data_IF_044060834773
#
_entry.id   IF_044060834773
#
_cell.length_a   1.000
_cell.length_b   1.000
_cell.length_c   1.000
_cell.angle_alpha   90.00
_cell.angle_beta   90.00
_cell.angle_gamma   90.00
#
_symmetry.space_group_name_H-M   'P 1'
#
loop_
_entity.id
_entity.type
_entity.pdbx_description
1 polymer ?
#
# COMPACT_ATOMS: atom_id res chain seq x y z
N UNK A 1 -26.07 -22.40 12.14
CA UNK A 1 -26.65 -21.89 12.74
C UNK A 1 -25.06 -20.87 13.55
N UNK A 2 -25.81 -19.64 13.17
CA UNK A 2 -24.73 -18.56 12.70
C UNK A 2 -24.51 -18.18 14.15
N UNK A 3 -22.68 -18.73 14.67
CA UNK A 3 -22.44 -18.59 15.73
C UNK A 3 -21.87 -17.00 16.39
N UNK A 4 -23.05 -16.74 17.38
CA UNK A 4 -22.66 -14.95 17.50
C UNK A 4 -21.42 -15.04 18.47
N UNK A 5 -20.54 -14.20 17.58
CA UNK A 5 -18.96 -14.01 18.50
C UNK A 5 -19.45 -13.21 19.60
N UNK A 6 -19.32 -13.72 20.89
CA UNK A 6 -19.51 -12.65 22.21
C UNK A 6 -18.44 -11.91 21.84
N UNK A 7 -18.43 -10.22 22.13
CA UNK A 7 -17.55 -9.44 22.63
C UNK A 7 -16.80 -10.01 23.22
N UNK A 8 -15.43 -9.71 23.38
CA UNK A 8 -14.54 -10.29 24.43
C UNK A 8 -14.32 -9.40 25.62
N UNK A 9 -13.99 -9.71 26.78
CA UNK A 9 -13.78 -9.00 27.60
C UNK A 9 -13.28 -7.72 27.33
N UNK A 10 -12.16 -7.57 26.64
CA UNK A 10 -11.13 -6.28 25.91
C UNK A 10 -12.17 -5.16 25.05
N UNK A 11 -12.89 -6.14 24.50
CA UNK A 11 -14.09 -5.22 23.87
C UNK A 11 -14.83 -4.10 23.77
N UNK A 12 -15.56 -4.47 25.18
CA UNK A 12 -16.62 -3.89 26.01
C UNK A 12 -15.49 -2.52 26.40
N UNK A 13 -14.44 -2.99 27.05
CA UNK A 13 -13.56 -1.72 27.34
C UNK A 13 -14.07 -0.55 27.15
N UNK A 14 -13.79 0.50 27.92
CA UNK A 14 -13.49 2.06 27.70
C UNK A 14 -12.33 1.93 26.38
N UNK A 15 -12.68 3.12 25.37
CA UNK A 15 -11.85 3.40 24.56
C UNK A 15 -10.23 3.94 25.12
N UNK A 16 -10.32 4.49 26.09
CA UNK A 16 -8.65 4.50 26.87
C UNK A 16 -8.58 3.69 27.21
N UNK A 17 -8.98 2.54 28.02
CA UNK A 17 -8.44 1.60 28.59
C UNK A 17 -8.14 0.90 27.33
N UNK A 18 -8.80 0.56 26.07
CA UNK A 18 -8.05 0.00 25.10
C UNK A 18 -6.88 0.81 24.68
N UNK A 19 -6.80 1.92 24.15
CA UNK A 19 -5.93 2.49 23.85
C UNK A 19 -4.63 2.37 24.93
N UNK A 20 -5.19 2.66 26.14
CA UNK A 20 -3.74 2.31 27.26
C UNK A 20 -2.51 0.50 26.87
N UNK A 21 -3.64 -0.50 26.77
CA UNK A 21 -3.15 -1.57 26.64
C UNK A 21 -1.86 -1.37 25.44
N UNK A 22 -2.73 -0.63 24.21
CA UNK A 22 -1.69 -0.32 22.92
C UNK A 22 -0.26 0.76 23.38
N UNK A 23 -1.02 1.46 23.76
CA UNK A 23 0.39 2.60 24.80
C UNK A 23 1.45 1.50 25.01
N UNK A 24 0.61 0.34 26.45
CA UNK A 24 2.10 -0.38 27.01
C UNK A 24 2.69 -1.36 26.34
N UNK A 25 1.82 -2.20 25.34
CA UNK A 25 2.68 -2.93 24.82
C UNK A 25 3.59 -2.05 23.63
N UNK A 26 3.24 -0.69 22.51
CA UNK A 26 4.71 -0.20 21.98
C UNK A 26 5.82 0.30 23.14
N UNK A 27 5.29 0.30 24.52
CA UNK A 27 6.80 0.65 25.07
C UNK A 27 7.14 -0.59 25.87
N UNK A 28 6.93 -2.10 24.84
CA UNK A 28 7.52 -3.29 24.78
C UNK A 28 7.18 -4.24 26.12
N UNK A 29 6.20 -3.95 26.71
CA UNK A 29 5.44 -4.30 28.15
C UNK A 29 5.46 -5.79 27.61
N UNK A 30 5.28 -6.52 28.69
CA UNK A 30 4.66 -8.42 28.48
C UNK A 30 3.14 -8.18 28.36
N UNK A 31 2.24 -9.18 28.14
CA UNK A 31 0.95 -9.25 28.35
C UNK A 31 0.93 -9.94 29.94
N UNK A 32 1.88 -9.95 30.88
CA UNK A 32 1.27 -10.34 32.26
C UNK A 32 1.64 -9.10 33.00
N UNK A 33 2.41 -7.98 32.62
CA UNK A 33 2.68 -6.49 33.12
C UNK A 33 1.60 -6.01 32.77
N UNK A 34 1.16 -6.43 31.54
CA UNK A 34 0.07 -4.77 30.75
C UNK A 34 -1.23 -5.60 32.05
N UNK A 35 -1.05 -6.91 31.99
CA UNK A 35 -2.58 -7.05 33.24
C UNK A 35 -2.48 -6.56 34.59
N UNK A 36 -1.06 -6.87 35.00
CA UNK A 36 -1.07 -6.52 36.33
C UNK A 36 -1.30 -4.48 36.18
N UNK A 37 -1.01 -4.08 35.48
CA UNK A 37 -1.06 -2.62 35.33
C UNK A 37 -2.64 -2.17 35.36
N UNK A 38 -3.41 -3.03 34.29
CA UNK A 38 -5.49 -3.44 34.67
C UNK A 38 -5.60 -3.59 35.89
N UNK A 39 -5.21 -4.76 36.42
CA UNK A 39 -5.05 -4.62 37.75
C UNK A 39 -5.57 -3.90 38.71
N UNK A 40 -3.95 -2.94 38.35
CA UNK A 40 -4.10 -1.77 39.50
C UNK A 40 -5.06 -0.74 39.19
N UNK A 41 -5.71 -0.89 38.18
CA UNK A 41 -6.40 0.18 37.90
C UNK A 41 -7.88 -0.41 38.09
N UNK A 42 -8.40 -1.71 38.82
CA UNK A 42 -9.42 -1.95 39.25
C UNK A 42 -10.16 -2.51 38.09
N UNK A 43 -9.57 -2.58 36.95
CA UNK A 43 -9.98 -3.30 35.21
C UNK A 43 -9.46 -4.74 35.29
N UNK A 44 -10.48 -5.76 35.35
CA UNK A 44 -10.03 -7.35 35.76
C UNK A 44 -10.34 -7.84 34.14
N UNK A 45 -9.48 -8.37 33.32
CA UNK A 45 -9.54 -9.00 32.42
C UNK A 45 -8.67 -10.61 31.81
N UNK A 46 -9.04 -11.28 31.24
CA UNK A 46 -8.45 -12.61 31.50
C UNK A 46 -7.24 -12.35 30.22
N UNK A 47 -6.21 -13.06 30.86
CA UNK A 47 -4.95 -13.31 30.16
C UNK A 47 -5.12 -13.69 28.85
N UNK A 48 -5.60 -15.03 28.43
CA UNK A 48 -5.92 -15.31 27.45
C UNK A 48 -6.84 -14.20 25.90
N UNK A 49 -7.76 -13.19 26.78
CA UNK A 49 -8.24 -12.04 26.03
C UNK A 49 -7.68 -11.07 25.99
N UNK A 50 -6.79 -10.59 26.62
CA UNK A 50 -5.52 -9.83 26.36
C UNK A 50 -4.56 -10.08 25.42
N UNK A 51 -3.70 -11.50 25.23
CA UNK A 51 -3.14 -12.07 24.68
C UNK A 51 -3.42 -12.11 23.05
N UNK A 52 -5.01 -12.16 22.78
CA UNK A 52 -5.56 -12.28 21.03
C UNK A 52 -5.61 -10.85 21.40
N UNK A 53 -5.65 -10.34 22.16
CA UNK A 53 -5.98 -8.37 21.91
C UNK A 53 -4.80 -7.83 21.80
N UNK A 54 -3.54 -8.13 22.10
CA UNK A 54 -2.21 -7.37 21.89
C UNK A 54 -1.81 -8.47 20.43
N UNK A 55 -2.09 -9.85 20.13
CA UNK A 55 -1.78 -10.20 18.93
C UNK A 55 -2.38 -9.57 17.65
N UNK A 56 -3.72 -8.97 17.66
CA UNK A 56 -4.25 -8.66 17.00
C UNK A 56 -3.67 -6.86 16.53
N UNK A 57 -3.47 -6.22 17.89
CA UNK A 57 -2.40 -4.95 17.51
C UNK A 57 -1.09 -5.36 16.95
N UNK A 58 -0.52 -6.46 16.99
CA UNK A 58 0.50 -6.76 16.85
C UNK A 58 0.96 -6.82 15.23
N UNK A 59 -0.18 -7.81 14.86
CA UNK A 59 -1.08 -7.77 12.67
C UNK A 59 -0.89 -6.58 12.53
N UNK A 60 -1.87 -5.57 13.07
CA UNK A 60 -2.18 -4.01 12.68
C UNK A 60 -1.07 -3.22 12.72
N UNK A 61 0.05 -3.20 13.65
CA UNK A 61 1.82 -2.77 14.24
C UNK A 61 2.49 -3.02 12.70
N UNK A 62 2.64 -4.47 12.46
CA UNK A 62 3.09 -4.64 11.47
C UNK A 62 2.77 -4.59 9.90
N UNK A 63 1.75 -4.44 9.81
CA UNK A 63 1.10 -3.70 8.56
C UNK A 63 0.85 -2.87 8.37
N UNK A 64 0.94 -1.52 9.61
CA UNK A 64 1.58 -0.14 9.44
C UNK A 64 3.07 0.54 8.98
N UNK A 65 4.00 -0.54 9.61
CA UNK A 65 5.30 -0.77 9.34
C UNK A 65 5.91 -0.97 7.94
N UNK A 66 5.01 -2.10 7.21
CA UNK A 66 5.15 -2.30 5.98
C UNK A 66 4.44 -1.57 4.92
N UNK A 67 3.93 -0.58 5.46
CA UNK A 67 3.12 0.80 4.25
C UNK A 67 4.18 1.15 4.67
N UNK A 68 4.46 2.10 5.77
CA UNK A 68 5.76 3.47 5.57
C UNK A 68 6.72 2.99 4.88
N UNK A 69 7.06 1.83 5.10
CA UNK A 69 8.57 1.46 4.68
C UNK A 69 8.72 1.32 3.13
N UNK A 70 7.45 0.46 2.56
CA UNK A 70 7.01 0.86 1.06
C UNK A 70 6.69 2.41 0.60
N UNK A 71 6.22 3.44 1.64
CA UNK A 71 6.03 4.64 1.50
C UNK A 71 7.31 5.44 1.28
N UNK A 72 8.32 5.00 2.41
CA UNK A 72 9.70 5.52 2.49
C UNK A 72 10.50 5.12 0.73
N UNK A 73 10.03 3.67 0.68
CA UNK A 73 11.28 3.16 -0.47
C UNK A 73 10.70 4.23 -1.96
N UNK A 74 9.17 4.46 -1.83
CA UNK A 74 8.97 4.86 -3.14
C UNK A 74 9.24 6.44 -3.19
N UNK A 75 9.34 7.22 -2.06
CA UNK A 75 9.74 8.67 -1.89
C UNK A 75 10.84 8.77 -2.54
N UNK A 76 12.43 7.73 -1.82
CA UNK A 76 13.72 7.54 -2.61
C UNK A 76 13.89 7.74 -4.03
N UNK A 77 12.63 6.22 -4.65
CA UNK A 77 12.62 6.06 -5.62
C UNK A 77 12.52 7.19 -6.61
N UNK A 78 11.14 8.35 -6.22
CA UNK A 78 10.34 9.06 -7.57
C UNK A 78 10.27 10.05 -6.89
N UNK A 79 10.74 10.88 -5.91
CA UNK A 79 10.84 12.05 -5.29
C UNK A 79 10.41 13.19 -6.43
N UNK A 80 10.29 13.43 -7.91
CA UNK A 80 9.62 14.35 -8.68
C UNK A 80 8.40 14.20 -9.01
N UNK A 81 7.19 13.66 -9.41
CA UNK A 81 6.16 13.47 -9.90
C UNK A 81 5.07 13.36 -9.14
N UNK A 82 4.60 14.63 -8.22
CA UNK A 82 3.07 14.45 -7.64
C UNK A 82 2.04 13.30 -7.18
N UNK A 83 1.14 13.81 -8.41
CA UNK A 83 0.16 12.80 -8.85
C UNK A 83 -0.13 11.42 -9.61
N UNK A 84 0.90 10.82 -10.04
CA UNK A 84 1.14 9.65 -10.75
C UNK A 84 1.06 8.81 -9.40
N UNK A 85 2.21 8.96 -8.08
CA UNK A 85 2.83 8.27 -7.28
C UNK A 85 1.97 7.73 -6.07
N UNK A 86 0.64 9.11 -5.82
CA UNK A 86 -0.40 8.29 -4.90
C UNK A 86 -0.95 7.37 -5.90
N UNK A 87 -1.39 6.98 -6.83
CA UNK A 87 -2.20 6.45 -7.74
C UNK A 87 -1.65 5.25 -7.53
N UNK A 88 -0.27 5.35 -8.24
CA UNK A 88 0.97 4.13 -8.45
C UNK A 88 1.29 3.05 -6.96
N UNK A 89 0.40 4.26 -6.00
CA UNK A 89 1.25 3.29 -4.37
C UNK A 89 -0.13 3.11 -4.26
N UNK A 90 -0.80 3.23 -4.50
CA UNK A 90 -2.44 2.69 -4.29
C UNK A 90 -2.87 1.23 -5.10
N UNK A 91 -2.18 1.19 -6.12
CA UNK A 91 -2.32 -0.03 -6.94
C UNK A 91 -1.32 -0.97 -6.30
N UNK A 92 -0.65 -0.39 -6.12
CA UNK A 92 0.64 -1.75 -5.19
C UNK A 92 0.00 -2.40 -3.74
N UNK A 93 -0.22 -1.06 -3.17
CA UNK A 93 -1.24 -1.79 -1.94
C UNK A 93 -2.20 -2.60 -2.19
N UNK A 94 -3.13 -2.30 -3.22
CA UNK A 94 -4.27 -2.70 -3.78
C UNK A 94 -3.55 -4.61 -4.10
N UNK A 95 -2.67 -4.79 -5.19
CA UNK A 95 -1.69 -5.97 -5.04
C UNK A 95 -1.11 -6.63 -4.18
N UNK A 96 -0.52 -6.19 -2.99
CA UNK A 96 -0.47 -6.89 -2.03
C UNK A 96 -1.32 -7.25 -1.14
N UNK A 97 -2.54 -6.94 -0.99
CA UNK A 97 -3.83 -7.05 -0.34
C UNK A 97 -4.47 -8.61 -0.92
N UNK A 98 -4.86 -8.81 -2.34
CA UNK A 98 -4.86 -9.43 -3.08
C UNK A 98 -4.15 -10.63 -2.85
N UNK A 99 -2.69 -10.84 -2.97
CA UNK A 99 -1.77 -11.57 -2.43
C UNK A 99 -2.18 -12.14 -1.17
N UNK A 100 -1.91 -11.19 -0.28
CA UNK A 100 -2.57 -11.77 1.06
C UNK A 100 -3.62 -12.77 1.15
N UNK A 101 -4.85 -12.04 0.73
CA UNK A 101 -5.71 -13.40 0.50
C UNK A 101 -5.78 -14.53 -0.40
N UNK A 102 -4.73 -14.27 -1.39
CA UNK A 102 -4.55 -15.43 -1.80
C UNK A 102 -3.81 -16.33 -1.28
N UNK A 103 -2.52 -15.80 -0.19
CA UNK A 103 -2.03 -16.97 0.49
C UNK A 103 -2.28 -17.08 1.75
N UNK A 104 -3.54 -16.23 1.82
CA UNK A 104 -4.23 -16.63 3.31
C UNK A 104 -3.89 -18.32 3.33
N UNK A 105 -3.94 -18.37 5.15
CA UNK A 105 -3.86 -19.83 5.62
C UNK A 105 -4.96 -19.48 6.79
N UNK A 106 -5.80 -20.22 7.26
CA UNK A 106 -7.03 -20.45 8.39
C UNK A 106 -6.49 -21.99 8.94
N UNK A 107 -7.25 -22.38 10.02
CA UNK A 107 -6.56 -23.73 10.61
C UNK A 107 -7.87 -24.26 10.16
N UNK A 108 -7.46 -25.74 10.14
CA UNK A 108 -8.44 -26.86 10.13
C UNK A 108 -9.71 -27.04 11.48
N UNK A 109 -10.19 -28.40 11.46
CA UNK A 109 -10.79 -28.89 13.02
C UNK A 109 -9.79 -29.18 13.95
N UNK A 110 -8.98 -29.73 13.52
CA UNK A 110 -7.32 -30.41 13.87
C UNK A 110 -6.91 -28.95 14.30
N UNK A 111 -6.58 -27.68 14.03
CA UNK A 111 -5.37 -26.68 14.18
C UNK A 111 -4.38 -27.37 13.32
N UNK A 112 -4.46 -27.88 12.40
CA UNK A 112 -3.19 -27.79 11.08
C UNK A 112 -3.41 -26.38 10.54
N UNK A 113 -2.34 -25.88 9.50
CA UNK A 113 -2.32 -25.21 8.70
C UNK A 113 -3.23 -25.38 7.28
N UNK A 114 -4.40 -24.90 7.07
CA UNK A 114 -4.59 -24.98 5.34
C UNK A 114 -4.46 -24.01 4.33
N UNK A 115 -4.95 -23.69 3.22
CA UNK A 115 -5.39 -22.49 3.00
C UNK A 115 -6.55 -22.23 2.66
N UNK A 116 -6.63 -21.11 2.53
CA UNK A 116 -8.29 -19.87 2.68
C UNK A 116 -8.72 -20.09 1.70
N UNK A 117 -9.93 -21.58 1.60
CA UNK A 117 -10.76 -21.40 0.12
C UNK A 117 -11.73 -20.80 -0.42
N UNK A 118 -11.64 -20.33 -1.26
CA UNK A 118 -12.45 -19.11 -1.76
C UNK A 118 -13.14 -19.66 -2.59
N UNK A 119 -14.88 -19.29 -2.27
CA UNK A 119 -16.04 -19.20 -3.03
C UNK A 119 -15.89 -18.49 -4.12
N UNK A 120 -16.69 -19.16 -5.27
CA UNK A 120 -17.12 -18.81 -6.79
C UNK A 120 -17.20 -16.98 -6.47
N UNK A 121 -18.15 -16.63 -5.93
CA UNK A 121 -18.61 -15.43 -5.78
C UNK A 121 -17.53 -14.37 -5.26
N UNK A 122 -15.94 -14.94 -4.36
CA UNK A 122 -14.70 -14.53 -3.77
C UNK A 122 -14.27 -14.41 -4.95
N UNK A 123 -14.09 -16.04 -5.56
CA UNK A 123 -13.19 -15.51 -7.02
C UNK A 123 -13.45 -14.70 -7.96
N UNK A 124 -14.86 -14.30 -8.38
CA UNK A 124 -15.06 -13.17 -9.03
C UNK A 124 -14.94 -12.03 -8.89
N UNK A 125 -15.15 -11.31 -7.31
CA UNK A 125 -14.36 -10.52 -7.13
C UNK A 125 -13.46 -10.08 -6.74
N UNK A 126 -12.50 -10.98 -6.44
CA UNK A 126 -10.84 -11.12 -6.77
C UNK A 126 -10.47 -10.76 -8.19
N UNK A 127 -11.10 -11.53 -9.65
CA UNK A 127 -10.93 -11.56 -10.72
C UNK A 127 -11.42 -10.14 -10.99
N UNK A 128 -12.34 -9.13 -10.36
CA UNK A 128 -13.02 -8.16 -10.67
C UNK A 128 -11.94 -7.03 -10.63
N UNK A 129 -11.27 -7.10 -9.27
CA UNK A 129 -10.42 -5.91 -8.56
C UNK A 129 -8.71 -6.36 -9.71
N UNK A 130 -8.86 -7.36 -9.97
CA UNK A 130 -7.59 -7.56 -10.57
C UNK A 130 -7.61 -6.61 -12.03
N UNK A 131 -8.66 -7.05 -12.49
CA UNK A 131 -9.29 -6.54 -13.66
C UNK A 131 -8.95 -4.74 -14.07
N UNK A 132 -9.75 -4.22 -12.90
CA UNK A 132 -9.83 -2.84 -12.70
C UNK A 132 -8.52 -2.16 -12.36
N UNK A 133 -7.61 -3.06 -11.81
CA UNK A 133 -5.74 -2.86 -11.51
C UNK A 133 -4.61 -2.87 -12.44
N UNK A 134 -5.62 -3.73 -13.46
CA UNK A 134 -4.71 -3.89 -14.81
C UNK A 134 -5.02 -2.46 -16.10
N UNK A 135 -6.31 -2.17 -15.79
CA UNK A 135 -7.18 -1.28 -16.44
C UNK A 135 -6.35 0.03 -16.62
N UNK A 136 -6.31 0.43 -14.67
CA UNK A 136 -5.68 1.71 -13.93
C UNK A 136 -4.53 1.80 -14.37
N UNK A 137 -3.63 1.07 -14.21
CA UNK A 137 -2.10 0.76 -14.97
C UNK A 137 -2.12 0.82 -16.59
N UNK A 138 -2.65 0.27 -16.92
CA UNK A 138 -2.75 0.85 -18.27
C UNK A 138 -3.16 2.58 -18.92
N UNK A 139 -3.85 3.08 -17.91
CA UNK A 139 -4.59 3.96 -18.27
C UNK A 139 -3.57 5.36 -17.68
N UNK A 140 -2.41 4.75 -16.57
CA UNK A 140 -1.61 5.85 -16.43
C UNK A 140 -0.74 5.59 -17.20
N UNK A 141 0.03 4.65 -17.58
CA UNK A 141 0.97 4.12 -18.75
C UNK A 141 0.75 5.17 -19.94
N UNK A 142 -0.31 5.20 -20.17
CA UNK A 142 -0.97 5.61 -21.70
C UNK A 142 -0.84 7.62 -21.53
N UNK A 143 -1.41 7.93 -20.12
CA UNK A 143 -1.08 9.24 -19.49
C UNK A 143 0.31 10.01 -19.33
N UNK A 144 1.24 8.37 -18.81
CA UNK A 144 2.83 8.93 -19.03
C UNK A 144 2.97 9.31 -20.58
N UNK A 145 2.86 8.48 -21.29
CA UNK A 145 3.27 8.40 -23.08
C UNK A 145 2.89 9.53 -23.14
N UNK A 146 1.70 9.93 -23.37
CA UNK A 146 0.99 11.14 -23.57
C UNK A 146 1.94 12.53 -22.94
N UNK A 147 2.07 12.42 -21.88
CA UNK A 147 3.38 13.61 -21.05
C UNK A 147 4.52 13.36 -21.85
N UNK A 148 5.07 12.62 -22.01
CA UNK A 148 5.98 12.46 -22.07
C UNK A 148 6.41 13.27 -24.06
N UNK A 149 5.31 12.73 -24.58
CA UNK A 149 5.10 13.09 -26.29
C UNK A 149 4.71 14.40 -26.45
N UNK A 150 4.17 15.03 -25.48
CA UNK A 150 3.82 16.62 -25.39
C UNK A 150 4.86 17.31 -25.15
N UNK A 151 5.75 16.78 -23.85
CA UNK A 151 7.29 17.55 -23.66
C UNK A 151 8.35 17.16 -24.54
N UNK A 152 8.30 15.99 -25.46
CA UNK A 152 9.22 16.04 -26.44
C UNK A 152 8.38 17.01 -27.42
N UNK A 153 7.76 17.06 -27.90
CA UNK A 153 7.39 18.39 -29.04
C UNK A 153 7.62 19.78 -28.71
N UNK A 154 7.48 19.92 -26.94
CA UNK A 154 7.39 21.52 -26.73
C UNK A 154 9.60 21.47 -26.42
N UNK A 155 9.89 20.82 -26.35
CA UNK A 155 11.35 20.51 -26.24
C UNK A 155 11.54 20.79 -27.79
N UNK A 156 11.56 20.20 -28.81
CA UNK A 156 11.71 20.13 -30.14
C UNK A 156 11.23 21.60 -30.43
N UNK A 157 9.89 22.25 -30.27
CA UNK A 157 9.86 23.55 -30.66
C UNK A 157 11.08 24.98 -29.77
N UNK A 158 11.67 24.35 -28.77
CA UNK A 158 12.60 25.09 -28.09
C UNK A 158 14.01 25.48 -28.93
N UNK A 159 14.30 23.92 -29.27
CA UNK A 159 15.56 23.64 -29.98
C UNK A 159 14.85 24.75 -31.66
N UNK A 160 13.83 24.67 -31.54
CA UNK A 160 13.62 25.37 -33.13
C UNK A 160 13.45 27.22 -33.25
N UNK A 161 13.42 27.66 -31.74
CA UNK A 161 13.44 28.70 -31.32
C UNK A 161 14.66 29.34 -31.37
N UNK A 162 15.54 28.35 -30.43
CA UNK A 162 16.93 28.72 -29.88
C UNK A 162 17.63 28.68 -31.47
N UNK A 163 17.63 27.56 -32.06
CA UNK A 163 18.37 27.47 -33.60
C UNK A 163 18.01 28.68 -34.76
N UNK A 164 16.96 29.56 -34.17
CA UNK A 164 16.89 30.61 -35.23
C UNK A 164 17.28 31.86 -34.39
N UNK A 165 17.50 31.96 -33.21
CA UNK A 165 17.71 32.78 -32.48
C UNK A 165 19.19 32.95 -32.55
N UNK A 166 20.01 31.41 -32.93
CA UNK A 166 21.31 31.32 -32.81
C UNK A 166 21.99 31.76 -34.36
N UNK A 167 21.01 31.67 -35.40
CA UNK A 167 21.60 31.18 -36.89
C UNK A 167 21.91 30.53 -36.89
N UNK A 168 21.80 29.02 -36.27
CA UNK A 168 21.99 27.61 -36.62
C UNK A 168 22.01 27.19 -38.38
N UNK A 169 22.78 26.19 -38.36
CA UNK A 169 22.35 26.06 -39.94
C UNK A 169 20.79 24.94 -39.79
N UNK A 170 20.65 24.89 -41.19
CA UNK A 170 19.19 24.19 -40.90
C UNK A 170 19.90 22.68 -40.31
N UNK A 171 20.92 21.99 -41.09
CA UNK A 171 21.45 20.68 -40.36
C UNK A 171 21.76 20.63 -39.12
N UNK A 172 22.24 21.84 -38.43
CA UNK A 172 22.47 21.50 -36.75
C UNK A 172 20.85 21.65 -36.46
N UNK A 173 20.05 22.63 -36.32
CA UNK A 173 18.46 22.52 -35.71
C UNK A 173 18.02 21.20 -35.97
N UNK A 174 18.04 20.78 -36.90
CA UNK A 174 17.29 18.99 -37.63
C UNK A 174 18.33 18.45 -36.44
N UNK A 175 19.42 18.16 -36.26
CA UNK A 175 20.65 17.01 -35.86
C UNK A 175 20.06 16.97 -34.09
N UNK A 176 19.67 18.79 -33.76
CA UNK A 176 19.28 18.29 -32.15
C UNK A 176 18.07 18.51 -31.89
N UNK A 177 16.80 18.46 -33.04
CA UNK A 177 15.71 18.29 -33.20
C UNK A 177 15.60 16.76 -32.62
N UNK A 178 15.87 15.84 -33.76
CA UNK A 178 15.99 14.58 -33.55
C UNK A 178 16.91 13.87 -32.54
N UNK A 179 17.78 14.24 -31.71
CA UNK A 179 18.18 13.93 -30.54
C UNK A 179 17.32 14.05 -29.63
N UNK A 180 16.44 15.38 -29.43
CA UNK A 180 15.98 15.83 -28.30
C UNK A 180 14.42 14.47 -28.64
N UNK A 181 14.03 14.82 -29.27
CA UNK A 181 12.96 13.41 -30.33
C UNK A 181 13.40 12.05 -29.72
N UNK A 182 14.59 11.65 -30.08
CA UNK A 182 15.14 10.74 -29.71
C UNK A 182 14.78 9.44 -28.02
N UNK A 183 14.49 10.34 -27.09
CA UNK A 183 14.35 10.28 -25.64
C UNK A 183 13.11 9.54 -25.45
N UNK A 184 12.05 9.19 -27.11
CA UNK A 184 11.39 7.81 -27.11
C UNK A 184 11.65 6.88 -28.51
N UNK A 185 12.58 6.49 -28.06
CA UNK A 185 12.43 5.38 -29.13
C UNK A 185 11.73 3.91 -28.31
N UNK A 186 10.63 2.99 -28.76
CA UNK A 186 10.42 1.59 -28.29
C UNK A 186 11.12 1.15 -27.49
#
# INVERSE_FOLDING_TARGET
MTKRSQPSSIDILPEDTKALIGKLRLQGRTIDEINDHLKSMDVEVSRSALGRHVKKLAVLGERMRRSRDMAASLVDRFGDQPDNKVARMNLEMMHTLILDVMTAETTDEEGEPMPVTLDPEQVNYLASALRSLTSAQKTDEDRMFKIKAELAKEAAKAVDTVSRSQGLTPESARMFREAVLGVVKP
#
